data_IF_204757003720
#
_entry.id   IF_204757003720
#
_cell.length_a   1.000
_cell.length_b   1.000
_cell.length_c   1.000
_cell.angle_alpha   90.00
_cell.angle_beta   90.00
_cell.angle_gamma   90.00
#
_symmetry.space_group_name_H-M   'P 1'
#
loop_
_entity.id
_entity.type
_entity.pdbx_description
1 polymer ?
#
# COMPACT_ATOMS: atom_id res chain seq x y z
N UNK A 1 72.66 -17.80 -13.33
CA UNK A 1 72.77 -18.91 -12.55
C UNK A 1 71.62 -18.23 -11.88
N UNK A 2 70.49 -19.65 -11.31
CA UNK A 2 69.20 -19.70 -9.81
C UNK A 2 68.42 -18.06 -9.83
N UNK A 3 67.68 -18.28 -10.58
CA UNK A 3 66.03 -19.22 -9.74
C UNK A 3 66.29 -19.34 -8.27
N UNK A 4 65.40 -18.64 -7.80
CA UNK A 4 64.67 -19.09 -6.68
C UNK A 4 62.60 -18.06 -6.71
N UNK A 5 61.94 -19.39 -7.06
CA UNK A 5 60.64 -18.41 -7.21
C UNK A 5 60.41 -19.12 -5.27
N UNK A 6 59.23 -18.34 -5.26
CA UNK A 6 58.22 -19.13 -4.24
C UNK A 6 57.54 -17.85 -2.82
N UNK A 7 56.31 -17.87 -3.10
CA UNK A 7 55.22 -17.33 -2.39
C UNK A 7 55.33 -16.16 -1.96
N UNK A 8 54.79 -14.85 -1.93
CA UNK A 8 53.73 -14.19 -1.33
C UNK A 8 52.80 -13.24 -1.57
N UNK A 9 51.82 -14.21 -2.22
CA UNK A 9 50.66 -13.41 -2.86
C UNK A 9 49.24 -13.78 -2.41
N UNK A 10 48.98 -13.75 -0.72
CA UNK A 10 47.86 -13.74 -0.29
C UNK A 10 48.00 -13.53 1.09
N UNK A 11 47.92 -12.19 0.52
CA UNK A 11 47.19 -11.30 1.93
C UNK A 11 45.60 -10.85 1.05
N UNK A 12 44.80 -11.67 1.68
CA UNK A 12 43.45 -11.26 1.29
C UNK A 12 42.92 -10.36 1.96
N UNK A 13 42.16 -9.61 1.04
CA UNK A 13 41.37 -8.54 1.69
C UNK A 13 40.40 -9.18 2.66
N UNK A 14 40.39 -9.59 4.27
CA UNK A 14 39.59 -9.32 4.89
C UNK A 14 38.87 -8.26 5.06
N UNK A 15 38.02 -8.05 3.96
CA UNK A 15 36.79 -7.24 4.06
C UNK A 15 35.91 -8.08 5.56
N UNK A 16 36.39 -7.61 6.18
CA UNK A 16 34.78 -8.02 7.60
C UNK A 16 33.75 -7.19 6.99
N UNK A 17 32.88 -8.33 6.80
CA UNK A 17 30.95 -7.71 6.90
C UNK A 17 31.49 -7.76 8.45
N UNK A 18 31.70 -6.57 9.01
CA UNK A 18 31.39 -6.49 10.44
C UNK A 18 29.56 -6.63 10.38
N UNK A 19 28.99 -7.05 10.70
CA UNK A 19 27.72 -7.43 10.98
C UNK A 19 27.43 -6.41 11.73
N UNK A 20 26.31 -5.53 11.55
CA UNK A 20 25.19 -4.93 11.85
C UNK A 20 25.73 -4.86 13.81
N UNK A 21 26.92 -3.56 13.82
CA UNK A 21 26.66 -2.96 15.21
C UNK A 21 25.91 -1.98 15.62
N UNK A 22 24.93 -2.32 16.18
CA UNK A 22 24.21 -1.19 17.24
C UNK A 22 24.09 0.08 16.86
N UNK A 23 23.66 0.19 15.32
CA UNK A 23 23.25 1.83 14.82
C UNK A 23 21.71 1.89 15.72
N UNK A 24 21.48 2.98 16.09
CA UNK A 24 20.36 2.96 16.86
C UNK A 24 18.62 3.51 15.49
N UNK A 25 18.08 2.42 15.36
CA UNK A 25 16.92 2.86 14.24
C UNK A 25 16.70 4.08 13.95
N UNK A 26 16.59 5.00 15.04
CA UNK A 26 16.81 6.67 14.60
C UNK A 26 18.31 6.88 13.56
N UNK A 27 18.87 6.44 13.53
CA UNK A 27 19.79 7.02 12.34
C UNK A 27 19.64 6.26 10.86
N UNK A 28 18.75 5.71 10.91
CA UNK A 28 18.56 5.11 9.54
C UNK A 28 16.96 6.11 9.21
N UNK A 29 16.38 6.76 9.82
CA UNK A 29 15.65 7.41 9.60
C UNK A 29 15.68 8.72 8.47
N UNK A 30 15.09 8.85 7.52
CA UNK A 30 15.24 9.95 6.11
C UNK A 30 15.40 11.22 7.00
N UNK A 31 16.32 11.37 6.29
CA UNK A 31 16.97 13.11 6.55
C UNK A 31 16.36 14.23 5.09
N UNK A 32 15.18 14.99 6.19
CA UNK A 32 14.38 15.67 4.93
C UNK A 32 14.90 17.17 5.09
N UNK A 33 15.34 17.73 4.10
CA UNK A 33 16.01 18.87 4.06
C UNK A 33 14.42 19.96 3.58
N UNK A 34 13.77 20.68 5.28
CA UNK A 34 12.54 21.35 4.69
C UNK A 34 12.83 22.70 4.53
N UNK A 35 12.45 22.81 3.56
CA UNK A 35 12.41 24.51 2.73
C UNK A 35 12.28 25.82 3.64
N UNK A 36 12.67 26.38 3.50
CA UNK A 36 12.22 27.59 4.58
C UNK A 36 11.78 28.81 4.07
N UNK A 37 10.35 28.41 3.10
CA UNK A 37 9.77 29.74 2.45
C UNK A 37 8.53 29.90 3.08
N UNK A 38 7.70 28.94 4.01
CA UNK A 38 6.56 29.36 4.70
C UNK A 38 6.75 28.34 6.11
N UNK A 39 6.56 29.32 7.40
CA UNK A 39 6.26 28.41 8.86
C UNK A 39 5.35 27.24 8.69
N UNK A 40 4.33 27.26 8.05
CA UNK A 40 3.29 26.05 7.92
C UNK A 40 4.33 25.03 7.08
N UNK A 41 4.64 25.55 5.69
CA UNK A 41 4.95 24.75 5.12
C UNK A 41 6.04 23.43 6.12
N UNK A 42 7.33 24.43 6.97
CA UNK A 42 8.53 24.17 7.45
C UNK A 42 7.54 22.90 8.38
N UNK A 43 6.95 23.18 9.33
CA UNK A 43 5.99 22.63 10.78
C UNK A 43 5.28 21.47 9.75
N UNK A 44 5.21 21.43 8.75
CA UNK A 44 3.92 20.09 7.69
C UNK A 44 5.04 19.04 7.91
N UNK A 45 6.63 19.53 6.96
CA UNK A 45 7.87 19.01 6.29
C UNK A 45 8.31 17.75 7.88
N UNK A 46 8.39 18.76 9.21
CA UNK A 46 9.33 18.67 10.01
C UNK A 46 8.37 17.19 10.57
N UNK A 47 6.75 17.86 10.78
CA UNK A 47 6.02 16.54 11.25
C UNK A 47 5.71 15.24 10.33
N UNK A 48 6.05 15.50 9.01
CA UNK A 48 6.40 14.16 7.93
C UNK A 48 7.66 13.08 8.22
N UNK A 49 8.62 14.08 8.90
CA UNK A 49 9.69 13.55 8.78
C UNK A 49 9.62 12.09 9.69
N UNK A 50 8.68 13.03 11.36
CA UNK A 50 8.99 12.47 12.51
C UNK A 50 7.59 11.22 11.81
N UNK A 51 7.07 11.32 11.68
CA UNK A 51 5.92 10.13 10.94
C UNK A 51 6.57 9.34 10.08
N UNK A 52 7.13 9.71 9.25
CA UNK A 52 8.40 8.77 8.07
C UNK A 52 9.47 7.58 8.97
N UNK A 53 10.22 8.49 10.27
CA UNK A 53 10.64 7.79 11.42
C UNK A 53 10.02 7.17 12.10
N UNK A 54 8.71 7.21 12.96
CA UNK A 54 8.32 6.05 13.24
C UNK A 54 7.95 4.75 12.50
N UNK A 55 7.61 4.66 11.25
CA UNK A 55 7.23 3.53 10.43
C UNK A 55 8.17 3.06 10.35
N UNK A 56 10.04 3.62 10.10
CA UNK A 56 10.70 2.68 9.98
C UNK A 56 11.39 1.75 11.11
N UNK A 57 11.04 3.01 12.40
CA UNK A 57 11.66 2.73 13.71
C UNK A 57 10.37 2.78 14.59
N UNK A 58 9.63 1.76 15.09
CA UNK A 58 8.64 1.29 16.17
C UNK A 58 8.83 1.75 17.23
N UNK A 59 10.25 2.11 17.74
CA UNK A 59 10.99 2.14 19.19
C UNK A 59 11.18 3.64 19.11
N UNK A 60 10.97 4.56 18.27
CA UNK A 60 11.26 5.99 18.23
C UNK A 60 10.03 6.58 18.40
N UNK A 61 10.36 7.37 19.50
CA UNK A 61 9.39 7.74 19.83
C UNK A 61 9.02 9.62 19.12
N UNK A 62 7.93 9.38 17.81
CA UNK A 62 8.11 11.12 17.60
C UNK A 62 7.92 12.32 17.93
N UNK A 63 8.17 13.49 17.79
CA UNK A 63 7.43 14.78 18.29
C UNK A 63 7.36 15.50 17.39
N UNK A 64 5.93 15.48 18.03
CA UNK A 64 4.73 15.94 16.49
C UNK A 64 4.69 17.70 17.21
N UNK A 65 4.83 18.21 16.29
CA UNK A 65 4.47 20.02 16.60
C UNK A 65 3.15 20.61 16.33
N UNK A 66 2.68 21.19 16.82
CA UNK A 66 1.57 21.77 16.19
C UNK A 66 1.68 22.90 15.30
N UNK A 67 1.00 22.53 14.31
CA UNK A 67 1.40 23.70 12.98
C UNK A 67 0.84 25.17 12.88
N UNK A 68 1.48 25.90 13.18
CA UNK A 68 0.08 27.46 12.53
C UNK A 68 -1.15 27.23 12.06
N UNK A 69 -2.14 27.42 12.33
CA UNK A 69 -3.25 27.84 11.11
C UNK A 69 -2.77 28.85 10.46
N UNK A 70 -3.60 28.12 9.00
CA UNK A 70 -2.98 29.68 8.24
C UNK A 70 -4.56 30.69 8.86
N UNK A 71 -3.99 31.96 8.48
CA UNK A 71 -4.83 33.15 9.03
C UNK A 71 -5.80 32.91 8.14
N UNK A 72 -7.29 33.14 8.51
CA UNK A 72 -8.00 32.77 7.74
C UNK A 72 -8.53 34.30 7.37
N UNK A 73 -8.58 34.53 6.12
CA UNK A 73 -8.78 35.81 5.66
C UNK A 73 -10.41 35.93 5.76
N UNK A 74 -10.84 36.79 6.63
CA UNK A 74 -11.89 37.26 7.02
C UNK A 74 -12.73 37.43 6.26
N UNK A 75 -13.72 36.72 6.01
CA UNK A 75 -15.48 37.10 5.22
C UNK A 75 -15.97 38.35 6.17
N UNK A 76 -16.12 39.34 5.64
CA UNK A 76 -16.97 40.24 6.02
C UNK A 76 -18.28 40.01 6.77
N UNK A 77 -18.58 40.60 8.08
CA UNK A 77 -19.58 40.87 8.63
C UNK A 77 -20.89 40.18 8.29
N UNK A 78 -21.52 39.36 9.51
CA UNK A 78 -22.95 39.56 10.29
C UNK A 78 -23.83 38.73 9.53
N UNK A 79 -25.12 38.46 10.55
CA UNK A 79 -25.08 38.21 11.60
C UNK A 79 -25.30 36.81 12.42
N UNK A 80 -25.80 36.23 14.19
CA UNK A 80 -25.65 35.65 14.97
C UNK A 80 -26.85 35.04 15.28
N UNK A 81 -27.04 33.68 15.32
CA UNK A 81 -27.86 32.82 16.43
C UNK A 81 -27.47 31.49 15.90
N UNK A 82 -26.71 30.62 16.42
CA UNK A 82 -26.93 30.12 18.26
C UNK A 82 -26.24 29.56 18.59
N UNK A 83 -25.36 29.58 19.68
CA UNK A 83 -24.43 29.35 20.68
C UNK A 83 -24.47 27.93 21.42
N UNK A 84 -24.50 27.03 20.83
CA UNK A 84 -24.33 25.42 21.76
C UNK A 84 -23.83 24.49 20.57
N UNK A 85 -23.24 24.85 19.56
CA UNK A 85 -22.41 23.74 18.83
C UNK A 85 -21.63 22.58 19.38
N UNK A 86 -22.12 22.06 20.37
CA UNK A 86 -21.39 20.54 20.73
C UNK A 86 -20.69 19.94 19.39
N UNK A 87 -19.63 20.19 19.03
CA UNK A 87 -18.86 19.45 18.04
C UNK A 87 -19.18 18.07 17.02
N UNK A 88 -20.42 18.06 16.68
CA UNK A 88 -21.08 16.34 16.14
C UNK A 88 -20.02 15.92 15.19
N UNK A 89 -19.10 14.85 15.80
CA UNK A 89 -18.69 13.70 14.61
C UNK A 89 -18.98 13.28 13.84
N UNK A 90 -18.62 12.67 12.67
CA UNK A 90 -19.44 11.99 11.89
C UNK A 90 -19.43 10.71 11.57
N UNK A 91 -20.34 10.43 12.51
CA UNK A 91 -20.72 8.32 12.79
C UNK A 91 -19.88 7.38 11.25
N UNK A 92 -18.51 7.48 11.51
CA UNK A 92 -18.22 6.40 10.78
C UNK A 92 -17.84 4.56 10.94
N UNK A 93 -18.76 4.09 9.99
CA UNK A 93 -19.09 2.84 9.93
C UNK A 93 -17.65 2.02 9.32
N UNK A 94 -16.96 1.43 9.97
CA UNK A 94 -15.63 0.34 9.71
C UNK A 94 -15.92 -0.93 9.71
N UNK A 95 -16.71 -0.70 8.33
CA UNK A 95 -17.00 -2.62 8.40
C UNK A 95 -15.85 -3.62 7.60
N UNK A 96 -14.53 -3.22 7.90
CA UNK A 96 -13.65 -3.93 7.56
C UNK A 96 -12.92 -5.04 8.93
N UNK A 97 -12.57 -6.02 8.44
CA UNK A 97 -11.89 -6.78 9.50
C UNK A 97 -10.44 -6.50 10.26
N UNK A 98 -10.79 -6.77 11.24
CA UNK A 98 -9.38 -6.26 12.16
C UNK A 98 -7.93 -7.01 11.18
N UNK A 99 -6.86 -6.40 11.17
CA UNK A 99 -6.67 -4.76 11.83
C UNK A 99 -7.29 -3.88 11.23
N UNK A 100 -7.36 -3.60 10.34
CA UNK A 100 -8.14 -2.42 9.19
C UNK A 100 -9.93 -1.82 9.87
N UNK A 101 -10.45 -2.24 10.74
CA UNK A 101 -11.37 -1.75 11.20
C UNK A 101 -10.97 -1.13 12.47
N UNK A 102 -9.70 -1.25 12.99
CA UNK A 102 -9.19 -0.43 14.37
C UNK A 102 -8.22 0.59 13.22
N UNK A 103 -7.69 0.75 12.13
CA UNK A 103 -7.43 1.77 11.42
C UNK A 103 -8.20 2.65 11.13
N UNK A 104 -9.14 2.38 10.55
CA UNK A 104 -10.42 2.78 9.44
C UNK A 104 -11.01 3.60 10.93
N UNK A 105 -11.22 2.83 12.27
CA UNK A 105 -11.93 3.68 13.55
C UNK A 105 -11.04 5.21 14.04
N UNK A 106 -9.32 4.60 14.52
CA UNK A 106 -8.50 5.51 14.37
C UNK A 106 -8.40 6.78 13.72
N UNK A 107 -8.86 6.50 12.11
CA UNK A 107 -8.81 7.67 11.18
C UNK A 107 -9.69 8.49 11.92
N UNK A 108 -10.87 7.90 11.81
CA UNK A 108 -12.05 8.44 11.72
C UNK A 108 -12.12 9.83 12.89
N UNK A 109 -11.87 9.11 14.27
CA UNK A 109 -11.57 9.68 15.38
C UNK A 109 -10.44 10.60 15.38
N UNK A 110 -9.29 10.82 14.07
CA UNK A 110 -8.51 11.83 14.11
C UNK A 110 -8.94 12.75 13.22
N UNK A 111 -9.97 12.11 12.11
CA UNK A 111 -10.55 13.29 11.74
C UNK A 111 -11.43 14.23 12.66
N UNK A 112 -12.25 13.62 13.43
CA UNK A 112 -12.83 14.12 14.32
C UNK A 112 -12.21 15.16 14.97
N UNK A 113 -10.96 14.83 15.66
CA UNK A 113 -9.86 15.89 16.52
C UNK A 113 -9.88 17.08 15.30
N UNK A 114 -9.42 16.42 14.09
CA UNK A 114 -8.82 18.24 13.50
C UNK A 114 -10.42 18.50 12.88
N UNK A 115 -11.54 18.46 13.06
CA UNK A 115 -13.15 19.22 13.03
C UNK A 115 -13.03 19.70 14.46
N UNK A 116 -13.04 18.88 14.91
CA UNK A 116 -13.50 19.48 17.13
C UNK A 116 -12.77 19.37 17.68
N UNK A 117 -11.56 19.12 17.77
CA UNK A 117 -10.20 19.46 19.01
C UNK A 117 -10.78 18.96 19.62
N UNK A 118 -11.09 17.86 19.72
CA UNK A 118 -11.28 16.33 20.93
C UNK A 118 -10.56 15.38 20.91
N UNK A 119 -9.49 15.44 21.55
CA UNK A 119 -8.23 14.68 21.29
C UNK A 119 -9.17 13.00 21.51
N UNK A 120 -8.50 12.42 20.75
CA UNK A 120 -9.02 10.92 20.21
C UNK A 120 -8.25 9.77 20.88
N UNK A 121 -8.96 9.10 21.91
CA UNK A 121 -8.36 7.95 22.34
C UNK A 121 -8.57 6.69 21.20
N UNK A 122 -7.10 6.87 20.65
CA UNK A 122 -6.35 5.99 19.13
C UNK A 122 -6.00 4.19 20.21
N UNK A 123 -7.01 2.96 19.16
CA UNK A 123 -7.00 1.78 19.65
C UNK A 123 -5.57 1.46 18.82
N UNK A 124 -4.61 0.28 20.07
CA UNK A 124 -3.47 -0.23 19.40
C UNK A 124 -4.54 -1.31 18.74
N UNK A 125 -3.69 -1.21 17.11
CA UNK A 125 -4.59 -2.37 16.40
C UNK A 125 -3.54 -3.42 15.90
N UNK A 126 -2.85 -3.74 16.62
CA UNK A 126 -1.71 -5.03 17.28
C UNK A 126 -1.34 -5.25 15.52
N UNK A 127 0.00 -4.95 15.45
CA UNK A 127 0.63 -5.58 14.52
C UNK A 127 1.12 -7.30 14.45
N UNK A 128 0.98 -7.97 15.07
CA UNK A 128 0.94 -9.44 15.89
C UNK A 128 -0.05 -10.09 15.33
N UNK A 129 -0.01 -10.90 14.67
CA UNK A 129 -0.28 -12.40 14.32
C UNK A 129 0.79 -13.36 15.19
N UNK A 130 0.48 -13.80 16.28
CA UNK A 130 1.43 -14.52 17.09
C UNK A 130 1.76 -15.77 16.27
N UNK A 131 2.93 -16.57 16.09
CA UNK A 131 3.12 -17.21 15.30
C UNK A 131 2.74 -18.61 16.27
N UNK A 132 1.72 -19.14 15.05
CA UNK A 132 1.20 -20.42 15.14
C UNK A 132 2.15 -21.51 15.32
N UNK A 133 2.65 -22.14 16.70
CA UNK A 133 3.50 -23.31 16.16
C UNK A 133 3.23 -24.03 15.38
N UNK A 134 3.88 -24.42 13.99
CA UNK A 134 3.34 -25.66 13.02
C UNK A 134 3.86 -26.81 13.41
N UNK A 135 3.23 -27.72 14.60
CA UNK A 135 3.86 -29.21 15.24
C UNK A 135 4.40 -29.34 13.43
N UNK A 136 5.46 -30.14 13.83
CA UNK A 136 6.39 -30.73 12.54
C UNK A 136 5.59 -32.17 12.62
N UNK A 137 5.29 -32.44 11.04
CA UNK A 137 5.07 -33.62 10.68
C UNK A 137 5.94 -33.76 9.39
N UNK A 138 6.63 -34.72 9.25
CA UNK A 138 7.67 -34.84 8.78
C UNK A 138 6.55 -36.00 7.55
N UNK A 139 6.82 -35.96 6.20
CA UNK A 139 6.42 -36.98 5.16
C UNK A 139 7.05 -36.47 3.96
N UNK A 140 8.18 -36.94 3.81
CA UNK A 140 8.90 -38.08 2.98
C UNK A 140 8.81 -37.22 0.93
N UNK A 141 10.28 -36.54 1.00
CA UNK A 141 10.42 -36.83 -0.14
C UNK A 141 10.27 -37.71 -1.41
N UNK A 142 9.42 -37.74 -2.78
CA UNK A 142 9.36 -38.22 -3.87
C UNK A 142 9.84 -37.66 -4.74
N UNK A 143 10.97 -36.76 -5.55
CA UNK A 143 11.79 -36.90 -6.23
C UNK A 143 11.14 -37.02 -7.66
N UNK A 144 10.61 -36.67 -8.23
CA UNK A 144 10.77 -36.54 -9.64
C UNK A 144 10.87 -35.14 -10.44
N UNK A 145 12.07 -35.57 -11.46
CA UNK A 145 12.14 -34.81 -12.64
C UNK A 145 11.32 -33.61 -13.17
N UNK A 146 12.46 -32.48 -13.40
CA UNK A 146 11.73 -31.16 -13.89
C UNK A 146 11.03 -31.18 -15.55
N UNK A 147 10.21 -31.47 -15.75
CA UNK A 147 9.67 -31.17 -16.85
C UNK A 147 8.17 -30.47 -17.12
N UNK A 148 8.61 -29.30 -18.24
CA UNK A 148 7.92 -27.93 -18.42
C UNK A 148 6.38 -28.60 -18.19
N UNK A 149 6.02 -27.21 -18.49
CA UNK A 149 3.90 -27.06 -19.19
C UNK A 149 3.46 -26.72 -17.62
N UNK A 150 2.95 -25.52 -16.81
CA UNK A 150 2.43 -25.48 -15.45
C UNK A 150 1.01 -24.77 -16.69
N UNK A 151 -0.14 -25.69 -17.02
CA UNK A 151 -0.97 -25.64 -17.11
C UNK A 151 -2.09 -25.07 -15.97
N UNK A 152 -1.63 -24.25 -15.01
CA UNK A 152 -2.55 -24.06 -14.01
C UNK A 152 -4.02 -23.55 -14.50
N UNK A 153 -4.99 -24.64 -14.93
CA UNK A 153 -6.58 -23.90 -14.45
C UNK A 153 -6.30 -23.28 -13.33
N UNK A 154 -6.89 -22.06 -13.55
CA UNK A 154 -7.26 -21.78 -12.14
C UNK A 154 -8.93 -21.69 -11.86
N UNK A 155 -8.73 -22.11 -10.71
CA UNK A 155 -10.16 -22.47 -9.40
C UNK A 155 -10.37 -21.23 -8.24
N UNK A 156 -10.14 -20.13 -8.75
CA UNK A 156 -10.87 -19.32 -7.76
C UNK A 156 -11.00 -17.94 -8.38
N UNK A 157 -12.04 -16.81 -8.06
CA UNK A 157 -11.78 -15.42 -8.30
C UNK A 157 -11.14 -14.21 -7.66
N UNK A 158 -9.85 -14.79 -7.83
CA UNK A 158 -8.71 -13.89 -7.18
C UNK A 158 -7.39 -14.04 -8.71
N UNK A 159 -7.62 -12.33 -8.72
CA UNK A 159 -6.38 -11.78 -9.82
C UNK A 159 -5.45 -12.26 -9.48
N UNK A 160 -4.54 -13.02 -10.41
CA UNK A 160 -3.14 -13.30 -10.34
C UNK A 160 -2.14 -11.90 -9.71
N UNK A 161 -1.21 -11.95 -8.91
CA UNK A 161 -0.52 -10.43 -8.71
C UNK A 161 0.72 -10.55 -9.86
N UNK A 162 0.84 -9.20 -10.50
CA UNK A 162 1.50 -8.82 -11.58
C UNK A 162 2.87 -7.40 -11.06
N UNK A 163 3.70 -7.45 -11.59
CA UNK A 163 4.47 -5.65 -11.57
C UNK A 163 5.31 -6.06 -10.41
N UNK A 164 5.59 -5.38 -9.54
CA UNK A 164 6.79 -5.14 -8.57
C UNK A 164 8.20 -5.07 -9.30
N UNK A 165 8.71 -3.83 -9.39
CA UNK A 165 10.17 -3.66 -9.49
C UNK A 165 11.22 -3.70 -8.58
N UNK A 166 12.55 -3.95 -8.81
CA UNK A 166 13.26 -4.30 -9.70
C UNK A 166 14.66 -5.57 -10.12
N UNK A 167 13.69 -6.49 -9.22
CA UNK A 167 14.22 -7.63 -9.30
C UNK A 167 13.50 -9.09 -9.43
N UNK A 168 12.12 -8.80 -9.02
CA UNK A 168 11.58 -9.70 -9.37
C UNK A 168 10.03 -9.41 -9.81
N UNK A 169 10.04 -8.81 -10.89
CA UNK A 169 8.43 -8.51 -11.77
C UNK A 169 7.66 -9.41 -11.92
N UNK A 170 6.50 -9.82 -12.03
CA UNK A 170 5.58 -11.06 -11.89
C UNK A 170 5.11 -10.29 -13.32
N UNK A 171 4.89 -11.48 -14.42
CA UNK A 171 4.23 -11.18 -15.77
C UNK A 171 3.31 -12.30 -15.26
N UNK A 172 2.10 -11.44 -15.92
CA UNK A 172 0.56 -12.35 -16.11
C UNK A 172 1.42 -13.69 -17.15
N UNK A 173 -0.01 -14.54 -17.02
CA UNK A 173 0.30 -15.90 -17.81
C UNK A 173 -0.14 -15.11 -19.26
N UNK A 174 -0.44 -16.10 -20.46
CA UNK A 174 -1.03 -16.21 -21.40
C UNK A 174 -2.37 -15.40 -21.61
N UNK A 175 -2.84 -14.26 -22.09
CA UNK A 175 -4.12 -13.43 -22.53
C UNK A 175 -4.44 -12.37 -21.85
N UNK A 176 -3.18 -12.80 -20.71
CA UNK A 176 -3.86 -11.35 -19.53
C UNK A 176 -2.83 -10.19 -19.22
N UNK A 177 -3.39 -9.28 -18.94
CA UNK A 177 -2.60 -8.14 -18.53
C UNK A 177 -2.46 -7.63 -17.64
N UNK A 178 -1.71 -6.78 -17.48
CA UNK A 178 -0.91 -6.54 -15.64
C UNK A 178 -1.74 -4.94 -16.14
N UNK A 179 -2.93 -5.36 -14.71
CA UNK A 179 -3.24 -3.18 -14.62
C UNK A 179 -2.96 -2.59 -12.95
N UNK A 180 -2.93 -1.89 -12.91
CA UNK A 180 -3.69 -1.14 -11.46
C UNK A 180 -4.51 -1.77 -10.53
N UNK A 181 -4.52 -2.52 -9.65
CA UNK A 181 -5.72 -2.81 -9.07
C UNK A 181 -6.57 -1.87 -8.61
N UNK A 182 -7.95 -1.59 -9.52
CA UNK A 182 -9.03 -0.75 -9.52
C UNK A 182 -9.47 -0.65 -7.61
N UNK A 183 -9.62 -1.14 -6.80
CA UNK A 183 -9.66 -1.62 -5.55
C UNK A 183 -8.49 -0.93 -4.56
N UNK A 184 -7.56 -0.86 -4.94
CA UNK A 184 -6.32 -0.30 -4.32
C UNK A 184 -6.53 1.09 -4.39
N UNK A 185 -6.64 1.59 -3.35
CA UNK A 185 -6.66 3.32 -3.15
C UNK A 185 -5.50 3.79 -2.85
N UNK A 186 -5.16 4.77 -3.62
CA UNK A 186 -3.43 5.96 -4.08
C UNK A 186 -2.40 4.80 -4.68
N UNK A 187 -2.51 3.73 -5.53
CA UNK A 187 -1.95 2.77 -5.90
C UNK A 187 -2.03 3.57 -7.74
N UNK A 188 -0.67 3.84 -7.85
CA UNK A 188 0.05 3.80 -9.33
C UNK A 188 0.12 2.58 -10.09
N UNK A 189 -0.07 1.24 -9.44
CA UNK A 189 0.26 -0.06 -9.79
C UNK A 189 1.87 -0.31 -10.68
N UNK A 190 1.69 -0.88 -11.32
CA UNK A 190 3.10 -1.31 -12.37
C UNK A 190 3.52 -0.14 -13.30
N UNK A 191 2.88 1.11 -13.58
CA UNK A 191 3.36 2.13 -13.89
C UNK A 191 4.53 2.81 -12.70
N UNK A 192 4.70 3.25 -11.42
CA UNK A 192 5.12 3.12 -10.51
C UNK A 192 6.09 1.85 -9.64
N UNK A 193 6.19 0.45 -10.48
CA UNK A 193 7.27 0.04 -9.71
C UNK A 193 6.55 -0.76 -8.67
N UNK A 194 4.93 -0.37 -8.67
CA UNK A 194 4.55 -1.20 -7.69
C UNK A 194 3.28 -2.76 -8.11
N UNK A 195 2.63 -3.29 -7.27
CA UNK A 195 1.75 -4.80 -7.73
C UNK A 195 0.99 -4.12 -8.57
N UNK A 196 -0.16 -5.12 -8.90
CA UNK A 196 -0.71 -4.96 -9.94
C UNK A 196 -1.64 -6.09 -10.07
N UNK A 197 -2.81 -6.44 -10.50
CA UNK A 197 -3.81 -7.78 -11.16
C UNK A 197 -3.20 -8.00 -12.54
N UNK A 198 -3.47 -9.34 -12.76
CA UNK A 198 -3.25 -9.89 -14.12
C UNK A 198 -5.14 -9.74 -14.18
N UNK A 199 -5.65 -9.09 -15.25
CA UNK A 199 -7.10 -9.33 -15.96
C UNK A 199 -6.93 -9.55 -17.03
N UNK A 200 -7.91 -10.44 -17.72
CA UNK A 200 -8.17 -10.70 -19.17
C UNK A 200 -8.24 -9.58 -19.58
N UNK A 201 -7.83 -9.78 -21.04
CA UNK A 201 -7.83 -8.51 -22.06
C UNK A 201 -9.31 -8.55 -22.65
N UNK A 202 -10.26 -8.57 -21.95
CA UNK A 202 -12.05 -8.74 -22.33
C UNK A 202 -12.11 -6.69 -22.11
N UNK A 203 -12.80 -6.31 -22.97
CA UNK A 203 -13.41 -5.22 -23.03
C UNK A 203 -14.63 -5.32 -22.86
N UNK A 204 -15.52 -4.29 -21.87
CA UNK A 204 -16.50 -4.27 -21.31
C UNK A 204 -16.74 -2.46 -21.27
N UNK A 205 -17.98 -2.21 -21.12
CA UNK A 205 -18.75 -0.81 -21.53
C UNK A 205 -18.17 -0.17 -23.02
N UNK A 206 -17.77 0.99 -23.13
CA UNK A 206 -17.62 1.90 -24.36
C UNK A 206 -19.31 2.08 -25.26
N UNK A 207 -18.94 2.33 -26.31
CA UNK A 207 -20.18 3.10 -26.60
C UNK A 207 -21.40 1.84 -26.66
N UNK A 208 -20.69 0.65 -27.18
CA UNK A 208 -21.82 -0.97 -27.13
C UNK A 208 -22.18 -0.91 -25.93
N UNK A 209 -21.61 -0.55 -24.49
CA UNK A 209 -22.63 -1.46 -23.55
C UNK A 209 -22.32 -2.52 -23.28
N UNK A 210 -20.63 -2.89 -23.42
CA UNK A 210 -20.44 -4.24 -23.03
C UNK A 210 -20.86 -4.85 -22.23
N UNK A 211 -21.43 -5.74 -21.69
CA UNK A 211 -21.28 -6.39 -20.15
C UNK A 211 -20.04 -7.61 -19.92
N UNK A 212 -19.53 -7.64 -18.62
CA UNK A 212 -18.76 -8.42 -18.26
C UNK A 212 -19.16 -10.05 -18.64
N UNK A 213 -18.57 -10.79 -19.22
CA UNK A 213 -19.23 -12.22 -19.52
C UNK A 213 -19.10 -13.00 -17.98
N UNK A 214 -18.28 -12.85 -17.26
CA UNK A 214 -17.67 -13.55 -15.50
C UNK A 214 -18.38 -12.91 -14.49
N UNK A 215 -19.69 -13.87 -14.09
CA UNK A 215 -20.32 -13.73 -13.41
C UNK A 215 -19.54 -12.72 -11.84
N UNK A 216 -20.03 -11.76 -11.16
CA UNK A 216 -19.31 -11.45 -10.00
C UNK A 216 -18.65 -10.18 -10.53
N UNK A 217 -17.98 -10.09 -11.76
CA UNK A 217 -16.92 -9.32 -12.43
C UNK A 217 -17.86 -7.57 -12.75
N UNK A 218 -16.88 -7.22 -12.38
CA UNK A 218 -17.37 -5.38 -12.46
C UNK A 218 -16.39 -4.66 -13.68
N UNK A 219 -17.14 -4.09 -14.36
CA UNK A 219 -16.56 -3.07 -15.58
C UNK A 219 -15.91 -2.24 -14.91
N UNK A 220 -14.68 -2.43 -14.95
CA UNK A 220 -13.73 -0.73 -14.72
C UNK A 220 -12.97 -0.03 -15.50
N UNK A 221 -12.69 1.02 -15.35
CA UNK A 221 -12.17 1.90 -16.44
C UNK A 221 -10.58 1.07 -16.94
N UNK A 222 -10.03 1.56 -18.13
CA UNK A 222 -9.09 0.72 -18.42
C UNK A 222 -7.74 1.56 -18.22
N UNK A 223 -7.03 1.46 -17.53
CA UNK A 223 -5.99 2.60 -17.03
C UNK A 223 -4.76 2.81 -17.88
N UNK A 224 -5.02 1.99 -18.68
CA UNK A 224 -3.71 1.83 -20.29
C UNK A 224 -4.45 2.88 -21.00
N UNK A 225 -5.81 3.53 -21.11
CA UNK A 225 -6.24 4.45 -22.18
C UNK A 225 -6.11 5.55 -21.41
N UNK A 226 -6.60 6.85 -22.47
CA UNK A 226 -6.66 8.21 -21.81
C UNK A 226 -8.23 8.83 -21.98
N UNK A 227 -9.40 7.73 -21.68
CA UNK A 227 -10.68 7.82 -21.76
C UNK A 227 -10.77 7.98 -20.34
N UNK A 228 -10.58 9.25 -19.82
CA UNK A 228 -11.61 10.09 -18.54
C UNK A 228 -12.89 9.41 -18.55
N UNK A 229 -13.91 8.32 -17.98
CA UNK A 229 -15.61 7.80 -17.65
C UNK A 229 -15.92 9.10 -16.91
N UNK A 230 -15.24 10.06 -16.38
CA UNK A 230 -15.93 11.66 -16.17
C UNK A 230 -15.69 12.73 -16.68
N UNK A 231 -15.67 12.62 -18.20
CA UNK A 231 -15.28 13.46 -19.25
C UNK A 231 -16.18 13.10 -20.32
N UNK A 232 -16.03 11.98 -20.75
CA UNK A 232 -16.40 11.44 -21.86
C UNK A 232 -17.22 10.22 -21.64
N UNK A 233 -17.86 9.45 -20.50
CA UNK A 233 -19.44 8.96 -20.01
C UNK A 233 -19.21 7.82 -20.36
N UNK A 234 -20.00 7.02 -20.79
CA UNK A 234 -20.86 5.49 -21.02
C UNK A 234 -19.88 5.03 -22.09
N UNK A 235 -19.08 6.08 -23.05
CA UNK A 235 -18.46 5.29 -23.90
C UNK A 235 -17.26 4.79 -24.07
N UNK A 236 -16.78 5.26 -22.74
CA UNK A 236 -14.80 4.58 -22.09
C UNK A 236 -15.32 3.55 -22.54
N UNK A 237 -13.95 1.96 -22.78
CA UNK A 237 -14.16 1.24 -23.12
C UNK A 237 -13.41 0.69 -21.35
N UNK A 238 -13.52 -0.54 -20.88
CA UNK A 238 -13.36 -1.05 -19.75
C UNK A 238 -12.49 -2.23 -19.48
N UNK A 239 -12.33 -2.59 -18.11
CA UNK A 239 -11.54 -4.19 -18.70
C UNK A 239 -12.73 -4.92 -16.93
N UNK A 240 -13.00 -6.37 -17.48
CA UNK A 240 -13.59 -6.81 -16.92
C UNK A 240 -13.02 -7.45 -15.48
N UNK A 241 -13.04 -6.89 -14.28
CA UNK A 241 -11.97 -7.04 -13.13
C UNK A 241 -13.23 -7.87 -11.83
N UNK A 242 -12.64 -9.07 -11.22
CA UNK A 242 -13.72 -9.21 -9.82
C UNK A 242 -13.71 -8.71 -8.59
N UNK A 243 -14.49 -8.06 -7.98
CA UNK A 243 -14.06 -7.76 -6.80
C UNK A 243 -13.36 -8.76 -5.93
N UNK A 244 -12.57 -7.83 -5.22
CA UNK A 244 -12.13 -9.21 -3.82
C UNK A 244 -13.08 -9.54 -3.18
N UNK A 245 -14.08 -10.77 -3.78
CA UNK A 245 -15.02 -11.58 -3.06
C UNK A 245 -14.22 -12.09 -1.61
N UNK A 246 -14.42 -12.64 -0.93
CA UNK A 246 -14.47 -12.97 0.46
C UNK A 246 -14.66 -14.20 0.34
N UNK A 247 -13.38 -15.32 0.36
CA UNK A 247 -12.77 -16.48 0.75
C UNK A 247 -13.70 -17.22 1.73
N UNK A 248 -14.94 -17.20 2.22
CA UNK A 248 -15.66 -17.63 3.10
C UNK A 248 -16.73 -18.45 2.88
N UNK A 249 -17.67 -17.99 2.06
CA UNK A 249 -18.86 -18.68 1.08
C UNK A 249 -18.75 -20.09 0.07
N UNK A 250 -17.75 -20.62 0.81
CA UNK A 250 -17.98 -22.13 -0.32
C UNK A 250 -17.20 -23.52 0.46
N UNK A 251 -17.61 -23.39 2.02
CA UNK A 251 -17.71 -24.78 2.58
C UNK A 251 -18.86 -25.34 3.30
N UNK A 252 -19.83 -25.74 2.00
CA UNK A 252 -21.04 -26.68 2.67
C UNK A 252 -21.38 -27.95 1.72
#
# INVERSE_FOLDING_TARGET
MKSFQLLFSLLGALATVTGLQGGNCVSRCPQVKCLVTDEIAVCRCINNRERRCYRICPDYTPTFTLCPAKPISTPISAPSLDSTASCVCDDVFCIQMWPDSCHCANDAAQKCYEKCGVVPALQSCGDGVPPLSISTLTTSTKTKTPSATSTYASPTPIHQICGGGRANSLSCGDGYTCIADPYTPNSCGPACDQWGICVKDEMCGGFAGKDCEGKGQVCHDDPRDDCDPHQGGADCAGLCVWSHGSVDDRVT
#
